data_IF_762781194250
#
_entry.id   IF_762781194250
#
_cell.length_a   1.000
_cell.length_b   1.000
_cell.length_c   1.000
_cell.angle_alpha   90.00
_cell.angle_beta   90.00
_cell.angle_gamma   90.00
#
_symmetry.space_group_name_H-M   'P 1'
#
loop_
_entity.id
_entity.type
_entity.pdbx_description
1 polymer ?
#
# COMPACT_ATOMS: atom_id res chain seq x y z
N UNK A 1 35.28 11.84 4.20
CA UNK A 1 36.10 10.38 4.40
C UNK A 1 34.73 9.59 4.27
N UNK A 2 35.48 8.61 2.87
CA UNK A 2 33.96 7.59 2.03
C UNK A 2 34.10 6.64 3.23
N UNK A 3 32.71 7.11 4.18
CA UNK A 3 32.01 5.63 5.12
C UNK A 3 31.73 4.55 4.24
N UNK A 4 31.91 3.74 3.85
CA UNK A 4 31.90 2.38 3.59
C UNK A 4 31.13 1.58 4.67
N UNK A 5 30.08 1.52 4.53
CA UNK A 5 29.00 0.91 5.27
C UNK A 5 29.04 -0.43 4.97
N UNK A 6 29.22 -1.57 5.09
CA UNK A 6 29.87 -2.94 5.10
C UNK A 6 28.10 -3.34 5.16
N UNK A 7 28.28 -4.74 4.08
CA UNK A 7 26.90 -5.26 3.88
C UNK A 7 25.99 -4.83 3.01
N UNK A 8 26.20 -4.71 1.28
CA UNK A 8 24.79 -4.78 0.94
C UNK A 8 25.09 -4.64 -0.67
N UNK A 9 26.30 -3.74 -0.85
CA UNK A 9 25.96 -2.84 -2.13
C UNK A 9 26.89 -1.16 -2.06
N UNK A 10 27.89 -0.96 -2.53
CA UNK A 10 29.06 0.06 -2.09
C UNK A 10 28.14 1.43 -1.77
N UNK A 11 27.20 1.76 -0.96
CA UNK A 11 27.08 3.12 -0.43
C UNK A 11 28.04 4.16 -0.41
N UNK A 12 28.01 5.17 -0.92
CA UNK A 12 28.68 6.93 -0.65
C UNK A 12 27.74 7.66 -0.19
N UNK A 13 27.77 8.06 0.88
CA UNK A 13 27.20 9.13 1.53
C UNK A 13 28.31 10.63 1.31
N UNK A 14 26.81 11.47 0.86
CA UNK A 14 27.08 12.89 0.10
C UNK A 14 26.43 13.94 1.49
N UNK A 15 27.50 14.14 2.28
CA UNK A 15 26.58 15.27 3.55
C UNK A 15 26.26 16.38 2.99
N UNK A 16 26.96 16.85 1.65
CA UNK A 16 26.47 17.75 1.25
C UNK A 16 24.73 17.99 0.83
N UNK A 17 24.15 17.15 0.39
CA UNK A 17 22.50 16.58 0.15
C UNK A 17 22.28 15.77 0.85
N UNK A 18 22.76 15.63 2.13
CA UNK A 18 22.12 14.52 3.07
C UNK A 18 21.43 13.53 2.26
N UNK A 19 22.03 13.24 1.36
CA UNK A 19 21.88 11.74 0.49
C UNK A 19 23.03 10.38 0.28
N UNK A 20 22.61 9.39 0.22
CA UNK A 20 23.64 8.43 0.17
C UNK A 20 22.90 7.78 -1.53
N UNK A 21 24.48 7.32 -2.29
CA UNK A 21 23.96 7.26 -3.53
C UNK A 21 24.90 5.21 -3.23
N UNK A 22 24.07 4.59 -3.92
CA UNK A 22 24.37 3.49 -4.17
C UNK A 22 24.05 2.18 -5.31
N UNK A 23 24.52 1.04 -5.38
CA UNK A 23 24.10 0.00 -7.09
C UNK A 23 23.41 -1.41 -6.42
N UNK A 24 22.69 -1.23 -6.90
CA UNK A 24 21.73 -2.56 -7.02
C UNK A 24 20.90 -3.01 -8.18
N UNK A 25 21.21 -4.04 -8.14
CA UNK A 25 20.93 -4.67 -9.23
C UNK A 25 18.94 -4.51 -9.48
N UNK A 26 18.78 -3.89 -10.38
CA UNK A 26 17.23 -3.87 -10.58
C UNK A 26 16.78 -3.84 -12.17
N UNK A 27 15.24 -3.98 -12.53
CA UNK A 27 15.09 -3.99 -14.51
C UNK A 27 14.52 -2.41 -14.16
N UNK A 28 14.98 -1.98 -15.36
CA UNK A 28 14.40 -0.65 -15.87
C UNK A 28 14.51 -1.03 -17.18
N UNK A 29 13.02 -0.22 -17.33
CA UNK A 29 12.56 -0.47 -19.00
C UNK A 29 13.13 -1.84 -19.53
N UNK A 30 12.75 -2.48 -18.60
CA UNK A 30 13.21 -4.12 -19.31
C UNK A 30 14.51 -4.56 -19.34
N UNK A 31 15.90 -3.88 -18.58
CA UNK A 31 17.05 -3.80 -18.81
C UNK A 31 17.42 -4.32 -17.41
N UNK A 32 17.61 -5.64 -17.05
CA UNK A 32 18.21 -6.14 -15.57
C UNK A 32 19.83 -5.61 -15.40
N UNK A 33 19.94 -4.32 -14.90
CA UNK A 33 21.66 -4.38 -14.92
C UNK A 33 21.40 -3.86 -13.21
N UNK A 34 22.81 -3.36 -12.97
CA UNK A 34 23.36 -2.59 -11.51
C UNK A 34 22.80 -0.89 -12.31
N UNK A 35 22.05 -0.49 -11.27
CA UNK A 35 21.60 0.86 -10.94
C UNK A 35 22.05 1.83 -10.39
N UNK A 36 21.98 2.69 -10.10
CA UNK A 36 22.50 3.90 -9.26
C UNK A 36 21.19 4.16 -8.66
N UNK A 37 20.69 3.92 -7.04
CA UNK A 37 19.81 4.76 -6.49
C UNK A 37 20.19 5.43 -5.43
N UNK A 38 19.71 6.50 -5.05
CA UNK A 38 19.44 7.74 -3.55
C UNK A 38 19.29 6.80 -2.54
N UNK A 39 20.11 7.02 -1.46
CA UNK A 39 19.77 6.31 -0.31
C UNK A 39 19.64 7.62 1.43
N UNK A 40 18.47 7.13 2.33
CA UNK A 40 18.72 7.93 3.10
C UNK A 40 19.79 7.60 3.96
N UNK A 41 19.97 8.28 5.52
CA UNK A 41 21.36 8.39 6.15
C UNK A 41 21.30 6.85 6.98
N UNK A 42 20.15 6.31 7.04
CA UNK A 42 20.15 4.70 7.53
C UNK A 42 20.65 3.66 6.36
N UNK A 43 20.61 4.33 4.93
CA UNK A 43 21.22 3.13 4.12
C UNK A 43 19.56 2.49 3.47
N UNK A 44 18.52 3.21 3.36
CA UNK A 44 17.72 2.92 3.06
C UNK A 44 17.25 3.52 1.22
N UNK A 45 16.56 2.92 0.66
CA UNK A 45 17.05 3.00 -0.93
C UNK A 45 15.28 3.80 -0.66
N UNK A 46 15.96 4.85 -1.54
CA UNK A 46 14.28 5.73 -1.86
C UNK A 46 13.93 4.91 -3.40
N UNK A 47 12.72 4.66 -3.11
CA UNK A 47 11.85 4.25 -4.29
C UNK A 47 11.48 4.79 -5.74
N UNK A 48 11.68 4.12 -6.83
CA UNK A 48 11.55 4.48 -7.81
C UNK A 48 10.23 5.37 -7.97
N UNK A 49 10.32 5.85 -9.26
CA UNK A 49 8.93 6.90 -9.80
C UNK A 49 8.47 5.14 -9.93
N UNK A 50 8.43 4.40 -10.66
CA UNK A 50 7.58 3.09 -10.55
C UNK A 50 7.39 2.88 -9.44
N UNK A 51 8.13 2.24 -8.76
CA UNK A 51 7.99 1.57 -7.54
C UNK A 51 6.66 2.25 -6.52
N UNK A 52 7.12 3.71 -7.00
CA UNK A 52 6.00 4.51 -6.07
C UNK A 52 4.66 4.85 -6.65
N UNK A 53 4.56 4.42 -8.42
CA UNK A 53 3.11 4.66 -8.99
C UNK A 53 2.45 2.86 -8.10
N UNK A 54 3.15 2.37 -8.06
CA UNK A 54 2.42 0.67 -8.43
C UNK A 54 2.40 0.32 -6.93
N UNK A 55 2.85 1.36 -5.94
CA UNK A 55 2.71 1.21 -4.48
C UNK A 55 1.06 2.31 -4.67
N UNK A 56 1.13 3.37 -4.89
CA UNK A 56 -0.09 3.93 -4.82
C UNK A 56 -1.56 3.44 -5.27
N UNK A 57 -1.04 2.53 -6.84
CA UNK A 57 -1.85 1.90 -7.30
C UNK A 57 -2.71 0.77 -6.52
N UNK A 58 -1.66 -0.12 -5.74
CA UNK A 58 -1.86 -1.22 -4.60
C UNK A 58 -2.96 -0.75 -3.64
N UNK A 59 -2.24 0.41 -3.02
CA UNK A 59 -3.35 1.55 -2.18
C UNK A 59 -4.38 1.81 -2.65
N UNK A 60 -4.79 2.00 -3.64
CA UNK A 60 -6.20 2.71 -4.50
C UNK A 60 -6.89 0.98 -4.34
N UNK A 61 -6.87 0.79 -5.16
CA UNK A 61 -7.27 -0.68 -5.29
C UNK A 61 -7.54 -1.31 -4.34
N UNK A 62 -6.50 -1.62 -2.93
CA UNK A 62 -7.03 -1.89 -1.31
C UNK A 62 -8.15 -1.59 -0.95
N UNK A 63 -8.65 0.07 -0.71
CA UNK A 63 -9.45 1.02 -0.73
C UNK A 63 -10.47 0.73 -1.33
N UNK A 64 -10.82 0.49 -2.82
CA UNK A 64 -11.81 0.00 -3.64
C UNK A 64 -12.21 -1.20 -2.73
N UNK A 65 -11.51 -1.88 -2.64
CA UNK A 65 -12.18 -3.57 -2.09
C UNK A 65 -12.49 -3.56 -0.77
N UNK A 66 -11.76 -2.40 -0.09
CA UNK A 66 -12.95 -2.40 1.61
C UNK A 66 -14.01 -2.05 1.29
N UNK A 67 -14.08 -0.38 0.82
CA UNK A 67 -15.33 -0.08 0.44
C UNK A 67 -16.48 -0.88 -0.19
N UNK A 68 -16.22 -1.32 -1.36
CA UNK A 68 -17.26 -2.90 -1.73
C UNK A 68 -17.66 -3.35 -0.86
N UNK A 69 -16.37 -4.15 0.13
CA UNK A 69 -17.04 -5.04 1.22
C UNK A 69 -17.81 -4.35 2.20
N UNK A 70 -17.90 -3.26 2.84
CA UNK A 70 -18.64 -2.86 3.88
C UNK A 70 -20.07 -2.29 3.12
N UNK A 71 -20.12 -1.95 1.39
CA UNK A 71 -21.20 -2.06 1.00
C UNK A 71 -22.12 -3.18 0.85
N UNK A 72 -21.44 -4.23 0.48
CA UNK A 72 -21.88 -5.70 0.22
C UNK A 72 -22.55 -6.06 1.93
N UNK A 73 -21.54 -5.61 2.88
CA UNK A 73 -22.39 -6.29 4.25
C UNK A 73 -23.31 -5.40 5.02
N UNK A 74 -23.42 -4.18 4.46
CA UNK A 74 -24.07 -3.00 5.04
C UNK A 74 -25.53 -3.10 3.74
N UNK A 75 -25.58 -3.49 2.80
CA UNK A 75 -26.86 -3.97 1.63
C UNK A 75 -27.15 -5.67 2.44
N UNK A 76 -26.71 -6.78 2.96
CA UNK A 76 -27.35 -7.56 3.58
C UNK A 76 -27.57 -7.14 5.32
N UNK A 77 -27.18 -6.66 5.47
CA UNK A 77 -27.56 -6.62 7.14
C UNK A 77 -29.22 -5.97 6.69
N UNK A 78 -29.41 -4.95 5.91
CA UNK A 78 -30.70 -3.84 5.27
C UNK A 78 -31.96 -5.42 5.09
N UNK A 79 -31.24 -6.31 4.04
CA UNK A 79 -31.95 -6.96 3.83
C UNK A 79 -32.53 -8.46 4.64
N UNK A 80 -31.68 -8.40 5.79
CA UNK A 80 -31.62 -9.52 6.71
C UNK A 80 -33.11 -8.71 7.83
N UNK A 81 -32.48 -7.49 7.87
CA UNK A 81 -33.53 -6.60 9.07
C UNK A 81 -34.74 -6.49 8.21
N UNK A 82 -34.58 -6.12 6.84
CA UNK A 82 -36.19 -6.08 6.20
C UNK A 82 -37.08 -7.48 6.50
N UNK A 83 -36.26 -8.92 5.96
CA UNK A 83 -36.89 -9.86 6.83
C UNK A 83 -37.20 -10.15 7.95
N UNK A 84 -36.70 -9.74 8.59
CA UNK A 84 -36.98 -10.25 10.37
C UNK A 84 -38.20 -9.03 10.17
N UNK A 85 -38.49 -7.81 10.13
CA UNK A 85 -39.15 -7.00 10.21
C UNK A 85 -40.24 -6.91 9.46
N UNK A 86 -40.66 -8.11 8.13
CA UNK A 86 -41.06 -8.53 7.83
C UNK A 86 -42.18 -9.82 8.52
N UNK A 87 -41.66 -10.59 9.24
CA UNK A 87 -41.64 -11.55 9.69
C UNK A 87 -42.43 -11.06 10.78
N UNK A 88 -42.04 -10.12 11.69
CA UNK A 88 -42.11 -9.87 12.73
C UNK A 88 -43.81 -8.72 13.17
N UNK A 89 -44.23 -8.70 11.72
CA UNK A 89 -45.21 -7.78 11.05
C UNK A 89 -46.25 -9.03 11.47
N UNK A 90 -45.84 -9.88 10.66
CA UNK A 90 -46.59 -11.21 10.15
C UNK A 90 -46.96 -12.16 11.83
N UNK A 91 -46.20 -12.06 12.57
CA UNK A 91 -47.09 -12.35 13.77
C UNK A 91 -47.62 -11.22 14.86
N UNK A 92 -48.18 -10.10 14.29
CA UNK A 92 -48.37 -9.07 15.30
C UNK A 92 -47.93 -7.85 16.04
N UNK A 93 -46.40 -8.14 15.78
CA UNK A 93 -45.65 -7.17 17.22
C UNK A 93 -44.84 -6.35 15.63
N UNK A 94 -45.13 -5.00 15.91
CA UNK A 94 -44.30 -3.87 15.68
C UNK A 94 -42.65 -3.64 15.60
N UNK A 95 -42.07 -4.16 14.86
CA UNK A 95 -40.57 -4.11 14.43
C UNK A 95 -40.14 -2.40 15.15
N UNK A 96 -40.81 -1.40 15.13
CA UNK A 96 -40.02 -0.14 15.36
C UNK A 96 -40.55 0.52 16.63
N UNK A 97 -41.39 -0.18 17.29
CA UNK A 97 -41.79 0.49 18.63
C UNK A 97 -40.43 -0.38 19.94
#
# INVERSE_FOLDING_TARGET
>A
MVSLLLEGGRMVWLPEVDLGIGCEQGIHDGWQREWLYWYDRFGKRFPTAQERAAKAEAIAIQERQEKLQERFAKQQAEQKAQRLAEMLRAIGINPDD
#
